data_IF_042481791106
#
_entry.id   IF_042481791106
#
_cell.length_a   1.000
_cell.length_b   1.000
_cell.length_c   1.000
_cell.angle_alpha   90.00
_cell.angle_beta   90.00
_cell.angle_gamma   90.00
#
_symmetry.space_group_name_H-M   'P 1'
#
loop_
_entity.id
_entity.type
_entity.pdbx_description
1 polymer ?
#
# COMPACT_ATOMS: atom_id res chain seq x y z
N UNK A 1 7.51 -9.13 -19.99
CA UNK A 1 6.21 -8.43 -19.71
C UNK A 1 6.66 -7.21 -20.19
N UNK A 2 5.79 -6.22 -20.99
CA UNK A 2 5.96 -5.02 -21.26
C UNK A 2 5.24 -3.83 -20.79
N UNK A 3 5.15 -4.14 -19.05
CA UNK A 3 4.31 -3.46 -17.97
C UNK A 3 4.63 -3.61 -16.71
N UNK A 4 4.61 -2.27 -15.72
CA UNK A 4 5.37 -2.55 -14.64
C UNK A 4 3.93 -3.40 -13.38
N UNK A 5 4.39 -3.78 -12.81
CA UNK A 5 3.45 -4.37 -11.56
C UNK A 5 4.13 -3.90 -10.30
N UNK A 6 2.86 -3.42 -8.97
CA UNK A 6 3.17 -2.94 -7.84
C UNK A 6 2.05 -3.35 -7.00
N UNK A 7 3.02 -3.73 -5.92
CA UNK A 7 2.83 -4.57 -4.90
C UNK A 7 2.72 -4.00 -3.59
N UNK A 8 1.18 -3.68 -2.83
CA UNK A 8 1.40 -2.96 -1.95
C UNK A 8 0.81 -3.08 -0.88
N UNK A 9 1.06 -3.79 0.72
CA UNK A 9 0.28 -3.97 1.78
C UNK A 9 -0.19 -3.59 2.37
N UNK A 10 -1.67 -3.91 3.06
CA UNK A 10 -2.36 -2.89 3.96
C UNK A 10 -2.16 -3.52 5.42
N UNK A 11 -1.92 -2.32 5.92
CA UNK A 11 -2.53 -2.44 7.81
C UNK A 11 -3.32 -1.86 8.03
N UNK A 12 -3.82 -2.34 9.30
CA UNK A 12 -4.58 -1.60 10.15
C UNK A 12 -4.36 -2.27 11.37
N UNK A 13 -3.45 -1.70 11.56
CA UNK A 13 -2.70 -1.87 13.12
C UNK A 13 -3.63 -0.88 14.28
N UNK A 14 -4.39 0.44 13.67
CA UNK A 14 -5.00 1.37 14.60
C UNK A 14 -6.12 0.52 15.13
N UNK A 15 -6.84 -0.73 14.88
CA UNK A 15 -8.07 -1.87 15.49
C UNK A 15 -6.90 -2.64 17.42
N UNK A 16 -5.34 -2.40 17.03
CA UNK A 16 -4.53 -3.07 18.31
C UNK A 16 -3.56 -2.42 18.93
N UNK A 17 -4.43 -1.62 19.90
CA UNK A 17 -3.77 -0.90 20.82
C UNK A 17 -2.78 -1.46 21.38
N UNK A 18 -2.32 -2.55 21.77
CA UNK A 18 -1.40 -3.34 22.35
C UNK A 18 0.05 -3.70 21.34
N UNK A 19 -0.30 -3.74 20.09
CA UNK A 19 0.74 -4.08 19.19
C UNK A 19 1.78 -2.99 19.14
N UNK A 20 3.11 -3.44 18.28
CA UNK A 20 3.54 -1.93 17.89
C UNK A 20 3.05 -1.87 16.49
N UNK A 21 3.40 -0.55 15.86
CA UNK A 21 3.33 -0.56 14.56
C UNK A 21 4.78 -0.50 13.78
N UNK A 22 5.56 -0.70 14.24
CA UNK A 22 6.78 -0.97 13.58
C UNK A 22 7.01 -2.46 12.83
N UNK A 23 6.95 -1.94 11.28
CA UNK A 23 7.41 -3.26 10.49
C UNK A 23 8.80 -3.69 10.72
N UNK A 24 8.28 -5.18 10.70
CA UNK A 24 9.59 -6.44 10.62
C UNK A 24 9.83 -7.40 10.08
N UNK A 25 10.69 -8.35 10.22
CA UNK A 25 10.81 -9.39 9.73
C UNK A 25 9.52 -10.74 9.97
N UNK A 26 8.62 -9.98 10.87
CA UNK A 26 7.41 -11.09 11.11
C UNK A 26 6.14 -10.13 10.17
N UNK A 27 5.37 -11.01 9.94
CA UNK A 27 4.08 -10.35 8.71
C UNK A 27 3.09 -9.67 9.82
N UNK A 28 2.78 -8.22 10.02
CA UNK A 28 1.90 -7.65 9.78
C UNK A 28 0.10 -6.88 9.32
N UNK A 29 0.82 -7.09 8.25
CA UNK A 29 0.30 -6.72 7.17
C UNK A 29 -1.48 -7.77 6.77
N UNK A 30 -2.56 -7.17 6.90
CA UNK A 30 -3.84 -7.83 7.09
C UNK A 30 -4.35 -8.41 5.44
N UNK A 31 -3.55 -7.48 4.76
CA UNK A 31 -3.66 -7.54 3.25
C UNK A 31 -2.80 -7.30 2.35
N UNK A 32 -2.85 -7.06 0.85
CA UNK A 32 -2.45 -6.58 -0.24
C UNK A 32 -3.29 -6.60 -1.34
N UNK A 33 -2.40 -5.00 -2.12
CA UNK A 33 -2.94 -4.80 -3.26
C UNK A 33 -2.24 -4.55 -4.58
N UNK A 34 -2.51 -5.17 -5.55
CA UNK A 34 -2.27 -4.96 -6.74
C UNK A 34 -2.26 -4.02 -8.01
N UNK A 35 -1.16 -3.14 -8.46
CA UNK A 35 -1.79 -2.37 -10.15
C UNK A 35 -0.74 -2.80 -11.03
N UNK A 36 -1.23 -2.56 -11.98
CA UNK A 36 -0.64 -2.60 -13.16
C UNK A 36 -0.45 -1.33 -14.06
N UNK A 37 0.55 -0.71 -14.50
CA UNK A 37 0.89 0.01 -15.06
C UNK A 37 1.89 0.37 -16.37
N UNK A 38 1.92 1.00 -17.74
CA UNK A 38 2.97 0.77 -18.35
C UNK A 38 4.25 1.70 -17.80
N UNK A 39 4.16 2.71 -17.23
CA UNK A 39 5.71 2.92 -15.87
C UNK A 39 5.01 2.84 -14.70
N UNK A 40 6.35 3.19 -13.60
CA UNK A 40 5.95 2.58 -12.56
C UNK A 40 5.48 3.49 -11.30
N UNK A 41 5.57 5.07 -12.08
CA UNK A 41 4.81 6.19 -11.67
C UNK A 41 3.17 6.17 -11.19
N UNK A 42 2.52 5.39 -12.84
CA UNK A 42 1.17 4.90 -13.01
C UNK A 42 0.74 3.63 -12.23
N UNK A 43 1.74 2.91 -12.33
CA UNK A 43 1.23 1.43 -11.16
C UNK A 43 1.44 1.75 -10.09
N UNK A 44 2.29 2.79 -9.40
CA UNK A 44 2.42 3.03 -8.14
C UNK A 44 1.37 3.94 -7.30
N UNK A 45 1.06 5.06 -8.42
CA UNK A 45 -0.51 5.73 -7.41
C UNK A 45 -1.61 5.06 -8.31
N UNK A 46 -1.93 4.04 -8.93
CA UNK A 46 -2.84 3.06 -9.24
C UNK A 46 -3.07 2.29 -7.67
N UNK A 47 -1.91 1.57 -6.98
CA UNK A 47 -1.73 1.07 -5.78
C UNK A 47 -1.74 1.62 -4.76
N UNK A 48 -1.15 2.81 -4.26
CA UNK A 48 -1.39 3.56 -3.10
C UNK A 48 -3.26 4.14 -2.83
N UNK A 49 -3.93 4.33 -4.38
CA UNK A 49 -5.19 4.52 -4.48
C UNK A 49 -6.02 3.64 -3.73
N UNK A 50 -5.99 2.57 -3.82
CA UNK A 50 -6.21 1.11 -3.79
C UNK A 50 -6.18 0.38 -2.32
N UNK A 51 -5.09 1.23 -1.61
CA UNK A 51 -4.76 0.27 -0.32
C UNK A 51 -5.86 1.23 0.89
N UNK A 52 -6.15 2.61 0.33
CA UNK A 52 -7.27 3.13 1.27
C UNK A 52 -8.12 3.96 0.77
N UNK A 53 -9.63 4.10 0.71
CA UNK A 53 -10.46 4.97 0.08
C UNK A 53 -10.04 6.17 0.79
N UNK A 54 -9.47 6.81 1.47
CA UNK A 54 -8.84 8.45 1.81
C UNK A 54 -7.74 8.64 1.06
N UNK A 55 -6.93 7.62 0.59
CA UNK A 55 -5.65 7.65 -0.29
C UNK A 55 -6.08 8.11 -2.43
N UNK A 56 -5.41 9.56 -1.88
CA UNK A 56 -5.67 9.97 -3.32
C UNK A 56 -4.46 9.55 -4.27
N UNK A 57 -3.40 9.31 -3.57
CA UNK A 57 -1.73 8.89 -4.53
C UNK A 57 -0.94 8.98 -3.51
N UNK A 58 0.04 9.75 -4.42
CA UNK A 58 0.93 10.29 -3.64
C UNK A 58 1.02 11.54 -2.88
N UNK A 59 -0.13 12.09 -1.77
CA UNK A 59 0.35 13.13 -1.08
C UNK A 59 1.06 13.22 -0.04
N UNK A 60 1.75 14.38 0.22
CA UNK A 60 3.36 14.04 1.41
C UNK A 60 2.26 15.63 2.49
N UNK A 61 1.18 15.66 2.46
CA UNK A 61 0.27 16.81 3.45
C UNK A 61 -0.89 15.40 4.49
N UNK A 62 -0.82 14.18 4.08
CA UNK A 62 -1.75 13.55 4.43
C UNK A 62 -0.55 12.07 5.39
#
# INVERSE_FOLDING_TARGET
LDYCVVKIPRWDLAKFNRVSTKIGSSMKSVGEVMAIGRNFEEAFQKALRMVDENVNGFDPYI
#
